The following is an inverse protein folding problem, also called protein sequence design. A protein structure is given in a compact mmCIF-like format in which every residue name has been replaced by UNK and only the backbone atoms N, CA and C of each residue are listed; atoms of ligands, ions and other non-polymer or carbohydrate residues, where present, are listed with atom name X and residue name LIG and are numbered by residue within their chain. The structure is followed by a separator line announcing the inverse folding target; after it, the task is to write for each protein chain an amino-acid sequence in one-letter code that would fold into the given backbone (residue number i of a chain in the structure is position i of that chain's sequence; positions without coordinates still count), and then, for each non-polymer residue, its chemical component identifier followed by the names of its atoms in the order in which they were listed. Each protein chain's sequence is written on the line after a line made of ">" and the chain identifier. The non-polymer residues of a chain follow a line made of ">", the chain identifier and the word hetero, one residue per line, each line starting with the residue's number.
data_IF_601501548489
#
_entry.id   IF_601501548489
#
_cell.length_a   1.000
_cell.length_b   1.000
_cell.length_c   1.000
_cell.angle_alpha   90.00
_cell.angle_beta   90.00
_cell.angle_gamma   90.00
#
_symmetry.space_group_name_H-M   'P 1'
#
loop_
_entity.id
_entity.type
_entity.pdbx_description
1 polymer ?
#
# COMPACT_ATOMS: atom_id res chain seq x y z
N UNK A 1 27.30 5.08 38.93
CA UNK A 1 28.55 4.61 39.17
C UNK A 1 29.36 4.79 40.06
N UNK A 2 29.00 4.76 41.46
CA UNK A 2 29.75 5.26 42.51
C UNK A 2 30.70 4.40 42.75
N UNK A 3 31.96 5.24 42.24
CA UNK A 3 33.53 4.44 42.87
C UNK A 3 33.52 4.27 44.41
N UNK A 4 33.00 3.05 44.78
CA UNK A 4 33.71 3.00 45.96
C UNK A 4 35.20 3.10 46.48
N UNK A 5 36.01 4.13 46.94
CA UNK A 5 37.25 4.31 47.13
C UNK A 5 37.76 3.28 48.02
N UNK A 6 37.10 2.07 48.43
CA UNK A 6 37.94 0.92 48.89
C UNK A 6 38.70 0.11 48.80
N UNK A 7 39.01 -0.17 47.71
CA UNK A 7 40.13 -1.28 47.40
C UNK A 7 41.40 -0.76 46.27
N UNK A 8 42.21 0.21 46.24
CA UNK A 8 43.26 0.44 46.49
C UNK A 8 44.50 0.66 46.97
N UNK A 9 44.67 -0.62 48.04
CA UNK A 9 46.26 -0.52 48.66
C UNK A 9 46.44 -1.07 49.70
N UNK A 10 45.90 -2.86 49.91
CA UNK A 10 46.66 -3.44 50.31
C UNK A 10 47.46 -4.01 50.25
N UNK A 11 48.87 -2.76 50.32
CA UNK A 11 50.20 -3.19 50.47
C UNK A 11 50.35 -2.31 51.60
N UNK A 12 50.56 -3.25 53.02
CA UNK A 12 51.07 -2.24 54.33
C UNK A 12 51.97 -1.75 54.06
N UNK A 13 52.14 -0.73 54.26
CA UNK A 13 53.37 0.49 54.23
C UNK A 13 52.69 0.69 55.57
N UNK A 14 53.72 0.30 56.50
CA UNK A 14 53.55 1.40 57.60
C UNK A 14 54.30 2.76 58.28
N UNK A 15 53.15 3.37 58.17
CA UNK A 15 53.57 5.08 58.26
C UNK A 15 54.13 5.62 60.03
N UNK A 16 53.15 4.52 60.69
CA UNK A 16 52.89 4.60 62.03
C UNK A 16 54.36 5.30 63.00
N UNK A 17 55.71 4.94 62.13
CA UNK A 17 57.30 5.37 62.47
C UNK A 17 57.36 6.55 62.32
N UNK A 18 56.93 7.28 61.06
CA UNK A 18 57.59 7.53 60.38
C UNK A 18 56.94 9.53 61.03
N UNK A 19 56.02 9.39 61.19
CA UNK A 19 55.06 10.45 61.34
C UNK A 19 55.95 11.30 62.94
N UNK A 20 56.43 10.61 63.48
CA UNK A 20 57.38 10.88 65.28
C UNK A 20 58.31 11.60 64.95
N UNK A 21 58.58 11.86 63.90
CA UNK A 21 59.98 12.60 63.47
C UNK A 21 59.56 13.88 62.84
N UNK A 22 60.51 15.03 62.97
CA UNK A 22 60.36 16.43 61.71
C UNK A 22 60.12 16.13 60.77
N UNK A 23 61.19 15.65 60.38
CA UNK A 23 61.22 14.96 58.52
C UNK A 23 59.75 14.64 58.18
N UNK A 24 59.58 13.01 58.80
CA UNK A 24 58.07 12.05 58.36
C UNK A 24 56.74 13.36 57.93
N UNK A 25 56.55 14.02 59.14
CA UNK A 25 55.35 15.11 59.20
C UNK A 25 55.51 16.06 57.99
N UNK A 26 56.98 16.23 57.63
CA UNK A 26 57.09 17.15 56.27
C UNK A 26 56.57 16.32 54.98
N UNK A 27 57.16 15.19 55.03
CA UNK A 27 57.30 14.28 53.63
C UNK A 27 55.66 14.24 53.67
N UNK A 28 54.51 13.91 54.25
CA UNK A 28 53.44 14.03 54.39
C UNK A 28 52.67 15.06 54.42
N UNK A 29 53.26 16.06 54.91
CA UNK A 29 52.38 17.24 54.37
C UNK A 29 52.69 17.79 52.63
N UNK A 30 53.92 17.50 52.39
CA UNK A 30 54.07 17.70 51.08
C UNK A 30 53.12 16.67 49.94
N UNK A 31 53.02 15.70 50.57
CA UNK A 31 51.69 14.27 49.86
C UNK A 31 50.95 14.69 49.88
N UNK A 32 50.20 15.46 51.26
CA UNK A 32 48.82 16.03 51.26
C UNK A 32 48.41 17.17 50.42
N UNK A 33 49.42 17.99 50.13
CA UNK A 33 49.33 19.47 49.01
C UNK A 33 49.57 19.10 47.92
N UNK A 34 49.87 17.57 47.15
CA UNK A 34 50.04 17.20 45.77
C UNK A 34 49.10 16.59 45.41
N UNK A 35 48.24 15.95 46.87
CA UNK A 35 46.80 15.21 46.45
C UNK A 35 46.02 16.09 46.22
N UNK A 36 45.88 17.12 46.80
CA UNK A 36 45.16 18.11 46.93
C UNK A 36 44.91 19.25 45.20
N UNK A 37 46.44 19.27 45.45
CA UNK A 37 46.34 19.94 43.77
C UNK A 37 45.95 19.26 42.58
N UNK A 38 45.79 17.40 42.70
CA UNK A 38 45.57 16.86 41.80
C UNK A 38 43.94 16.93 41.95
N UNK A 39 43.73 16.61 43.21
CA UNK A 39 42.09 16.66 42.86
C UNK A 39 41.53 18.13 42.48
N UNK A 40 41.79 19.33 42.71
CA UNK A 40 41.57 20.72 42.36
C UNK A 40 41.75 20.45 41.00
N UNK A 41 42.49 19.58 39.85
CA UNK A 41 43.16 19.61 38.91
C UNK A 41 41.70 18.80 37.76
N UNK A 42 41.60 17.82 38.69
CA UNK A 42 40.39 16.55 38.11
C UNK A 42 38.78 17.43 38.39
N UNK A 43 38.87 18.29 39.35
CA UNK A 43 37.69 18.88 39.60
C UNK A 43 37.14 20.05 38.29
N UNK A 44 38.19 20.93 38.07
CA UNK A 44 38.63 21.56 37.05
C UNK A 44 37.82 20.59 36.07
N UNK A 45 38.47 19.70 35.17
CA UNK A 45 38.14 18.57 34.42
C UNK A 45 36.95 18.30 33.97
N UNK A 46 36.42 17.73 35.30
CA UNK A 46 34.89 17.71 35.73
C UNK A 46 33.76 18.56 35.12
N UNK A 47 34.46 19.90 35.69
CA UNK A 47 33.43 20.82 35.26
C UNK A 47 33.37 21.02 33.61
N UNK A 48 34.55 21.10 32.86
CA UNK A 48 34.84 21.11 31.47
C UNK A 48 34.02 20.54 30.92
N UNK A 49 33.94 19.32 31.33
CA UNK A 49 33.10 17.88 30.73
C UNK A 49 31.83 18.39 30.65
N UNK A 50 31.38 18.34 32.12
CA UNK A 50 30.02 18.69 32.57
C UNK A 50 29.69 20.12 31.30
N UNK A 51 30.08 20.86 31.49
CA UNK A 51 30.04 22.32 30.18
C UNK A 51 30.38 21.30 28.73
N UNK A 52 30.48 20.71 27.97
CA UNK A 52 30.64 20.13 26.77
C UNK A 52 29.39 19.32 26.77
N UNK A 53 29.30 18.72 27.81
CA UNK A 53 27.99 17.52 27.89
C UNK A 53 26.58 18.56 27.36
N UNK A 54 26.66 19.54 27.95
CA UNK A 54 25.86 20.48 28.44
C UNK A 54 25.40 21.09 26.39
N UNK A 55 27.13 21.21 26.22
CA UNK A 55 27.15 21.70 24.83
C UNK A 55 26.32 20.58 23.69
N UNK A 56 26.93 19.42 24.22
CA UNK A 56 25.94 18.48 23.30
C UNK A 56 24.84 18.42 22.78
N UNK A 57 23.95 18.41 24.56
CA UNK A 57 22.71 17.81 24.66
C UNK A 57 21.80 19.40 23.85
N UNK A 58 22.19 20.78 23.94
CA UNK A 58 21.72 21.85 23.41
C UNK A 58 21.46 21.63 21.79
N UNK A 59 23.01 21.03 21.25
CA UNK A 59 23.13 20.79 19.70
C UNK A 59 22.13 19.28 19.25
N UNK A 60 21.92 18.44 20.40
CA UNK A 60 21.04 17.56 19.88
C UNK A 60 19.49 17.52 19.69
N UNK A 61 18.95 18.49 20.79
CA UNK A 61 17.82 19.31 20.71
C UNK A 61 17.52 20.01 19.75
N UNK A 62 18.20 20.71 19.08
CA UNK A 62 18.31 21.72 17.72
C UNK A 62 18.23 20.58 16.71
N UNK A 63 19.01 19.51 16.58
CA UNK A 63 18.89 18.98 15.66
C UNK A 63 17.43 17.93 15.54
N UNK A 64 16.84 17.37 16.66
CA UNK A 64 15.99 16.92 16.94
C UNK A 64 14.90 17.66 16.37
N UNK A 65 14.82 19.09 15.91
CA UNK A 65 13.85 20.12 16.12
C UNK A 65 13.78 20.13 14.29
N UNK A 66 15.04 20.14 13.87
CA UNK A 66 15.17 20.21 12.81
C UNK A 66 15.00 18.87 11.79
N UNK A 67 14.94 17.69 12.33
CA UNK A 67 14.11 16.40 11.76
C UNK A 67 12.94 16.49 11.72
N UNK A 68 12.49 17.23 12.89
CA UNK A 68 11.02 16.89 12.95
C UNK A 68 10.19 18.15 11.27
N UNK A 69 11.32 19.37 11.25
CA UNK A 69 10.69 20.22 10.38
C UNK A 69 10.68 19.75 8.95
N UNK A 70 11.93 18.91 8.92
CA UNK A 70 12.46 18.23 7.33
C UNK A 70 11.02 17.14 7.42
N UNK A 71 10.61 16.51 8.31
CA UNK A 71 9.56 15.14 8.15
C UNK A 71 8.05 16.03 7.75
N UNK A 72 7.79 17.28 8.27
CA UNK A 72 6.89 17.86 8.12
C UNK A 72 7.24 18.83 6.20
N UNK A 73 7.99 18.95 5.69
CA UNK A 73 8.47 19.55 4.55
C UNK A 73 8.99 18.21 3.62
N UNK A 74 8.77 17.04 3.92
CA UNK A 74 9.03 15.98 2.96
C UNK A 74 7.38 15.49 2.72
N UNK A 75 6.49 15.44 3.59
CA UNK A 75 5.28 15.36 3.66
C UNK A 75 4.20 15.86 2.83
N UNK A 76 4.75 17.69 2.95
CA UNK A 76 4.33 18.67 2.09
C UNK A 76 4.45 18.23 0.62
N UNK A 77 6.43 18.10 0.12
CA UNK A 77 6.58 18.15 -1.10
C UNK A 77 5.51 16.70 -1.61
N UNK A 78 5.22 15.70 -0.81
CA UNK A 78 5.03 14.25 -1.10
C UNK A 78 3.59 14.84 -1.35
N UNK A 79 2.52 15.48 -1.11
CA UNK A 79 1.31 15.83 -1.07
C UNK A 79 1.48 16.35 -2.88
N UNK A 80 2.24 17.43 -2.84
CA UNK A 80 2.53 18.43 -4.19
C UNK A 80 2.96 17.73 -5.35
N UNK A 81 4.16 16.87 -5.05
CA UNK A 81 4.14 15.54 -6.31
C UNK A 81 2.91 14.70 -6.48
N UNK A 82 1.91 14.84 -5.33
CA UNK A 82 0.71 13.77 -5.79
C UNK A 82 -0.14 14.82 -6.24
N UNK A 83 -0.22 15.27 -6.22
CA UNK A 83 -1.39 16.37 -7.24
C UNK A 83 -0.74 16.90 -8.34
N UNK A 84 0.33 17.17 -8.57
CA UNK A 84 1.43 17.02 -10.18
C UNK A 84 0.67 16.10 -10.81
N UNK A 85 1.38 15.48 -10.30
CA UNK A 85 0.58 13.63 -10.85
C UNK A 85 -0.30 14.18 -11.73
N UNK A 86 -1.42 13.96 -10.54
CA UNK A 86 -2.68 13.88 -10.86
C UNK A 86 -3.13 14.69 -12.25
N UNK A 87 -2.52 16.06 -12.18
CA UNK A 87 -3.05 17.61 -12.88
C UNK A 87 -2.59 16.85 -14.32
N UNK A 88 -1.10 16.16 -14.62
CA UNK A 88 -0.62 15.85 -15.57
C UNK A 88 -1.30 14.84 -16.19
N UNK A 89 -2.00 13.58 -15.20
CA UNK A 89 -2.90 12.71 -15.89
C UNK A 89 -3.94 13.00 -16.63
N UNK A 90 -4.59 13.92 -15.86
CA UNK A 90 -5.85 14.61 -16.36
C UNK A 90 -5.78 15.28 -17.54
N UNK A 91 -5.02 15.94 -17.75
CA UNK A 91 -4.66 16.78 -18.75
C UNK A 91 -4.24 15.85 -19.93
N UNK A 92 -3.46 14.76 -20.10
CA UNK A 92 -3.60 13.73 -20.84
C UNK A 92 -4.41 13.10 -21.45
N UNK A 93 -4.96 12.47 -20.20
CA UNK A 93 -6.78 11.97 -20.88
C UNK A 93 -7.40 13.06 -21.55
N UNK A 94 -7.65 14.01 -20.73
CA UNK A 94 -8.53 14.92 -21.84
C UNK A 94 -7.68 15.47 -23.03
N UNK A 95 -6.70 15.44 -23.62
CA UNK A 95 -6.21 15.68 -24.54
C UNK A 95 -6.74 14.35 -25.64
N UNK A 96 -6.24 13.21 -24.97
CA UNK A 96 -7.08 11.74 -25.73
C UNK A 96 -8.38 12.05 -25.98
N UNK A 97 -9.32 12.51 -25.15
CA UNK A 97 -10.33 12.49 -25.44
C UNK A 97 -11.29 13.98 -26.25
N UNK A 98 -10.60 14.57 -26.26
CA UNK A 98 -10.62 15.35 -27.11
C UNK A 98 -10.27 15.29 -28.83
N UNK A 99 -9.04 14.62 -28.81
CA UNK A 99 -9.01 13.77 -29.98
C UNK A 99 -8.72 12.66 -30.36
N UNK A 100 -9.38 11.86 -30.22
CA UNK A 100 -9.77 10.37 -30.00
C UNK A 100 -9.01 9.73 -31.15
N UNK A 101 -8.79 10.07 -32.31
CA UNK A 101 -8.38 9.38 -33.47
C UNK A 101 -7.17 9.92 -33.40
N UNK A 102 -6.00 10.38 -32.88
CA UNK A 102 -4.92 11.06 -32.87
C UNK A 102 -3.68 10.25 -32.25
N UNK A 103 -3.31 9.45 -33.30
CA UNK A 103 -2.07 8.24 -32.34
C UNK A 103 -1.11 8.65 -31.06
N UNK A 104 -0.68 10.38 -31.52
CA UNK A 104 -0.07 10.99 -30.48
C UNK A 104 -0.88 10.59 -29.29
N UNK A 105 -1.77 11.36 -29.36
CA UNK A 105 -2.30 11.62 -27.89
C UNK A 105 -3.15 10.28 -27.24
N UNK A 106 -3.57 9.55 -28.02
CA UNK A 106 -3.65 8.33 -27.52
C UNK A 106 -2.63 7.57 -26.98
N UNK A 107 -1.43 7.24 -27.65
CA UNK A 107 -0.09 7.05 -27.50
C UNK A 107 0.48 7.50 -25.68
N UNK A 108 0.26 9.04 -25.86
CA UNK A 108 0.80 9.81 -24.76
C UNK A 108 0.09 9.06 -23.73
N UNK A 109 -1.31 8.98 -23.49
CA UNK A 109 -2.25 8.82 -22.39
C UNK A 109 -1.75 7.06 -22.16
N UNK A 110 -2.12 6.31 -23.02
CA UNK A 110 -1.49 4.91 -22.99
C UNK A 110 -0.04 4.50 -21.78
N UNK A 111 0.53 5.33 -22.44
CA UNK A 111 2.35 5.34 -21.74
C UNK A 111 2.74 5.43 -20.09
N UNK A 112 1.63 6.90 -20.24
CA UNK A 112 1.51 7.62 -18.80
C UNK A 112 0.83 6.82 -17.62
N UNK A 113 -0.40 5.87 -18.36
CA UNK A 113 -1.08 5.13 -17.49
C UNK A 113 -0.25 3.95 -17.19
N UNK A 114 0.61 3.52 -18.06
CA UNK A 114 1.34 2.60 -18.19
C UNK A 114 2.87 2.26 -16.97
N UNK A 115 3.23 3.56 -17.17
CA UNK A 115 4.64 4.05 -16.30
C UNK A 115 4.05 4.56 -15.16
N UNK A 116 2.46 4.77 -14.56
CA UNK A 116 2.21 5.27 -13.21
C UNK A 116 1.76 3.94 -12.82
N UNK A 117 1.53 2.61 -13.32
CA UNK A 117 1.10 1.60 -12.82
C UNK A 117 2.54 0.98 -12.36
N UNK A 118 3.38 0.91 -13.13
CA UNK A 118 4.49 0.48 -12.88
C UNK A 118 5.75 0.73 -12.27
N UNK A 119 5.42 1.92 -11.99
CA UNK A 119 6.22 2.60 -10.53
C UNK A 119 5.43 3.02 -9.41
N UNK A 120 4.32 1.99 -9.41
CA UNK A 120 3.49 2.07 -8.26
C UNK A 120 2.81 3.67 -7.79
N UNK A 121 2.98 4.42 -8.82
CA UNK A 121 2.39 6.07 -8.54
C UNK A 121 0.93 6.13 -8.28
N UNK A 122 0.74 6.52 -6.80
CA UNK A 122 -0.71 6.80 -7.02
C UNK A 122 -1.02 7.99 -6.96
N UNK A 123 -2.60 8.06 -7.59
CA UNK A 123 -3.17 9.22 -8.01
C UNK A 123 -4.66 9.32 -7.43
N UNK A 124 -5.13 10.40 -6.78
CA UNK A 124 -6.34 10.42 -6.56
C UNK A 124 -7.16 9.74 -7.01
N UNK A 125 -8.02 8.76 -7.05
CA UNK A 125 -8.69 8.15 -7.63
C UNK A 125 -10.34 9.42 -8.40
N UNK A 126 -10.50 10.33 -8.18
CA UNK A 126 -11.54 11.33 -7.89
C UNK A 126 -11.16 12.18 -9.62
N UNK A 127 -9.72 12.31 -9.51
CA UNK A 127 -9.03 12.74 -10.70
C UNK A 127 -9.26 11.63 -12.31
N UNK A 128 -9.08 10.65 -11.37
CA UNK A 128 -8.84 9.50 -13.21
C UNK A 128 -10.47 9.31 -12.98
N UNK A 129 -11.15 9.26 -12.14
CA UNK A 129 -12.74 9.24 -12.42
C UNK A 129 -12.91 10.64 -13.47
N UNK A 130 -13.11 11.58 -12.89
CA UNK A 130 -13.06 12.88 -13.95
C UNK A 130 -13.06 13.19 -15.02
N UNK A 131 -11.74 12.97 -15.70
CA UNK A 131 -10.41 12.62 -16.63
C UNK A 131 -11.42 11.81 -17.44
N UNK A 132 -11.39 10.51 -17.01
CA UNK A 132 -11.57 9.65 -17.51
C UNK A 132 -12.91 9.12 -18.22
N UNK A 133 -14.01 9.51 -17.21
CA UNK A 133 -15.20 9.13 -17.73
C UNK A 133 -15.88 10.09 -19.08
N UNK A 134 -14.77 11.19 -19.46
CA UNK A 134 -14.56 12.06 -20.83
C UNK A 134 -14.18 11.15 -21.88
N UNK A 135 -13.12 10.49 -21.42
CA UNK A 135 -12.77 9.21 -22.57
C UNK A 135 -13.09 8.49 -22.80
N UNK A 136 -13.77 7.75 -21.84
CA UNK A 136 -15.13 7.10 -22.27
C UNK A 136 -16.02 7.32 -22.70
N UNK A 137 -16.44 8.55 -22.70
CA UNK A 137 -17.52 8.90 -23.78
C UNK A 137 -16.94 8.93 -25.16
N UNK A 138 -15.60 9.67 -25.38
CA UNK A 138 -15.93 9.95 -26.87
C UNK A 138 -14.98 8.87 -27.70
N UNK A 139 -14.61 7.84 -26.96
CA UNK A 139 -13.44 6.50 -27.42
C UNK A 139 -14.58 5.50 -27.90
N UNK A 140 -15.68 5.62 -28.16
CA UNK A 140 -16.53 5.11 -28.61
C UNK A 140 -16.58 4.40 -30.27
N UNK A 141 -15.72 5.28 -30.52
CA UNK A 141 -15.83 5.39 -32.28
C UNK A 141 -14.11 5.41 -32.64
N UNK A 142 -13.59 4.95 -31.45
CA UNK A 142 -11.67 4.64 -31.58
C UNK A 142 -11.07 3.63 -31.09
N UNK A 143 -10.68 2.60 -31.89
CA UNK A 143 -9.99 2.01 -31.28
C UNK A 143 -9.24 2.19 -30.42
N UNK A 144 -8.09 3.04 -31.39
CA UNK A 144 -6.83 3.24 -30.43
C UNK A 144 -7.36 3.89 -28.52
N UNK A 145 -8.44 4.88 -28.83
CA UNK A 145 -8.78 5.21 -27.60
C UNK A 145 -9.53 4.08 -26.71
N UNK A 146 -9.94 3.23 -26.99
CA UNK A 146 -10.65 2.67 -26.54
C UNK A 146 -9.64 1.33 -26.12
N UNK A 147 -8.51 1.07 -26.35
CA UNK A 147 -7.60 0.47 -25.95
C UNK A 147 -6.97 1.57 -24.43
N UNK A 148 -6.47 2.76 -24.55
CA UNK A 148 -6.43 3.34 -23.65
C UNK A 148 -7.37 3.24 -22.57
N UNK A 149 -8.55 3.33 -22.82
CA UNK A 149 -9.67 3.06 -21.79
C UNK A 149 -9.40 1.81 -20.69
N UNK A 150 -9.16 0.38 -21.56
CA UNK A 150 -8.58 -0.67 -21.23
C UNK A 150 -7.14 -0.40 -19.68
N UNK A 151 -6.26 0.31 -20.44
CA UNK A 151 -5.21 1.00 -19.58
C UNK A 151 -5.79 1.78 -18.32
N UNK A 152 -6.39 2.52 -19.15
CA UNK A 152 -6.85 3.71 -17.77
C UNK A 152 -7.74 2.60 -16.52
N UNK A 153 -8.76 2.06 -17.29
CA UNK A 153 -9.36 0.50 -16.23
C UNK A 153 -8.43 -0.26 -15.14
N UNK A 154 -7.26 -0.60 -15.95
CA UNK A 154 -5.67 -1.27 -15.45
C UNK A 154 -5.69 -0.34 -13.92
N UNK A 155 -4.84 0.66 -14.26
CA UNK A 155 -4.65 1.42 -13.36
C UNK A 155 -5.53 1.80 -11.98
N UNK A 156 -6.83 2.04 -12.87
CA UNK A 156 -8.15 2.10 -11.87
C UNK A 156 -7.92 1.19 -10.57
N UNK A 157 -7.81 -0.20 -11.52
CA UNK A 157 -7.89 -1.43 -10.55
C UNK A 157 -6.65 -1.98 -9.25
N UNK A 158 -5.71 -1.21 -9.94
CA UNK A 158 -3.77 -0.89 -9.01
C UNK A 158 -4.49 -0.07 -8.26
N UNK A 159 -5.20 1.51 -8.30
CA UNK A 159 -5.59 2.02 -6.61
C UNK A 159 -6.53 1.64 -5.98
N UNK A 160 -7.11 0.43 -6.94
CA UNK A 160 -8.17 -0.21 -5.52
C UNK A 160 -7.37 -0.97 -4.55
N UNK A 161 -6.09 -1.38 -4.37
CA UNK A 161 -5.39 -2.01 -3.86
C UNK A 161 -5.79 -1.70 -2.23
N UNK A 162 -5.59 -0.57 -2.31
CA UNK A 162 -6.04 0.53 -0.56
C UNK A 162 -7.18 0.08 -0.60
N UNK A 163 -8.18 -0.14 -0.62
CA UNK A 163 -9.78 -0.63 -0.78
C UNK A 163 -9.93 -1.71 -0.40
N UNK A 164 -9.23 -2.69 -0.16
CA UNK A 164 -9.33 -4.08 0.52
C UNK A 164 -8.09 -4.26 1.61
N UNK A 165 -7.26 -3.02 2.19
CA UNK A 165 -7.02 -2.94 3.46
C UNK A 165 -8.06 -3.02 4.43
N UNK A 166 -7.36 -4.18 5.24
CA UNK A 166 -8.04 -4.41 6.51
C UNK A 166 -9.39 -5.22 6.29
N UNK A 167 -9.56 -5.78 5.26
CA UNK A 167 -10.60 -7.37 4.89
C UNK A 167 -9.66 -8.61 5.81
N UNK A 168 -8.21 -8.50 5.45
CA UNK A 168 -7.63 -9.19 6.13
C UNK A 168 -7.88 -10.38 5.38
N UNK A 169 -6.48 -11.77 5.14
CA UNK A 169 -6.18 -12.05 4.67
C UNK A 169 -6.64 -13.85 3.84
N UNK A 170 -7.08 -13.42 2.62
CA UNK A 170 -7.99 -14.92 2.16
C UNK A 170 -7.32 -16.06 2.63
N UNK A 171 -8.48 -16.81 2.87
CA UNK A 171 -8.12 -18.28 3.78
C UNK A 171 -9.14 -19.04 2.96
N UNK A 172 -8.90 -20.43 2.39
CA UNK A 172 -9.57 -21.58 1.99
C UNK A 172 -10.89 -21.40 2.31
N UNK A 173 -12.08 -22.36 1.47
CA UNK A 173 -13.06 -22.31 1.68
C UNK A 173 -13.36 -23.16 2.81
N UNK A 174 -14.13 -22.72 3.35
CA UNK A 174 -14.57 -23.37 4.82
C UNK A 174 -15.91 -24.37 3.73
N UNK A 175 -15.54 -25.83 4.44
CA UNK A 175 -16.39 -27.35 4.31
C UNK A 175 -17.89 -27.15 4.47
N UNK A 176 -18.11 -26.37 5.47
CA UNK A 176 -19.85 -25.33 5.77
C UNK A 176 -20.03 -25.22 4.60
N UNK A 177 -19.45 -24.21 3.27
CA UNK A 177 -19.53 -23.90 2.06
C UNK A 177 -19.92 -24.95 1.30
N UNK A 178 -19.63 -25.95 1.40
CA UNK A 178 -19.44 -27.26 0.21
C UNK A 178 -20.51 -27.29 -0.29
N UNK A 179 -21.95 -26.95 -0.30
CA UNK A 179 -22.74 -27.48 -0.73
C UNK A 179 -23.24 -26.53 -1.79
N UNK A 180 -22.29 -25.31 -1.76
CA UNK A 180 -22.59 -23.92 -3.09
C UNK A 180 -21.34 -24.49 -3.67
N UNK A 181 -22.34 -24.55 -5.33
CA UNK A 181 -21.36 -24.71 -6.32
C UNK A 181 -21.11 -23.44 -6.75
N UNK A 182 -20.03 -23.27 -6.79
CA UNK A 182 -18.99 -22.14 -7.42
C UNK A 182 -18.52 -21.84 -8.60
N UNK A 183 -18.93 -21.57 -9.33
CA UNK A 183 -17.88 -21.75 -10.79
C UNK A 183 -17.59 -20.05 -11.36
N UNK A 184 -16.41 -20.02 -12.12
CA UNK A 184 -15.89 -19.21 -12.88
C UNK A 184 -15.73 -20.02 -14.55
N UNK A 185 -15.81 -18.52 -15.71
CA UNK A 185 -15.63 -18.82 -16.49
C UNK A 185 -13.95 -17.96 -16.93
N UNK A 186 -13.22 -19.29 -17.16
CA UNK A 186 -11.67 -19.06 -17.84
C UNK A 186 -12.32 -18.17 -19.14
N UNK A 187 -11.10 -17.17 -19.34
CA UNK A 187 -11.02 -16.77 -21.33
C UNK A 187 -10.68 -17.76 -21.82
N UNK A 188 -9.59 -18.65 -21.51
CA UNK A 188 -8.48 -19.38 -21.97
C UNK A 188 -9.11 -20.97 -21.49
N UNK A 189 -8.86 -21.99 -22.23
CA UNK A 189 -9.43 -23.34 -21.90
C UNK A 189 -8.48 -23.78 -20.40
N UNK A 190 -8.38 -24.86 -19.83
CA UNK A 190 -7.80 -25.33 -18.52
C UNK A 190 -6.63 -25.67 -19.47
N UNK A 191 -5.01 -25.75 -19.11
CA UNK A 191 -4.17 -26.55 -18.97
C UNK A 191 -4.19 -28.20 -18.70
N UNK A 192 -3.88 -28.91 -19.17
CA UNK A 192 -4.36 -30.77 -18.56
C UNK A 192 -4.96 -30.50 -17.90
N UNK A 193 -6.38 -30.16 -17.62
CA UNK A 193 -7.64 -29.61 -17.00
C UNK A 193 -7.45 -29.30 -15.83
N UNK A 194 -6.16 -28.62 -15.30
CA UNK A 194 -6.20 -27.85 -14.30
C UNK A 194 -6.59 -25.93 -14.23
N UNK A 195 -7.58 -25.46 -13.52
CA UNK A 195 -7.93 -24.75 -13.16
C UNK A 195 -6.95 -23.83 -12.48
N UNK A 196 -6.14 -22.65 -13.42
CA UNK A 196 -5.22 -21.50 -12.83
C UNK A 196 -5.63 -20.45 -11.73
N UNK A 197 -6.78 -20.86 -11.35
CA UNK A 197 -7.22 -19.49 -10.24
C UNK A 197 -7.26 -20.05 -8.87
N UNK A 198 -7.10 -19.11 -7.69
CA UNK A 198 -7.24 -19.22 -6.40
C UNK A 198 -8.30 -18.87 -6.26
N UNK A 199 -9.23 -19.72 -5.66
CA UNK A 199 -10.88 -19.53 -4.80
C UNK A 199 -10.67 -19.42 -3.47
N UNK A 200 -10.75 -18.47 -2.84
CA UNK A 200 -10.56 -18.47 -1.28
C UNK A 200 -11.29 -17.39 -0.71
N UNK A 201 -11.90 -17.34 0.36
CA UNK A 201 -12.41 -16.33 1.08
C UNK A 201 -12.14 -15.57 2.46
N UNK A 202 -13.00 -14.49 2.49
CA UNK A 202 -12.22 -13.50 3.68
C UNK A 202 -13.70 -13.11 4.11
N UNK A 203 -13.41 -12.87 5.45
CA UNK A 203 -14.73 -12.34 6.45
C UNK A 203 -15.76 -13.28 6.91
N UNK A 204 -14.96 -14.65 6.42
CA UNK A 204 -15.93 -15.83 7.33
C UNK A 204 -17.74 -15.80 6.73
N UNK A 205 -17.90 -16.49 7.23
CA UNK A 205 -19.53 -17.14 7.29
C UNK A 205 -20.53 -15.81 7.58
N UNK A 206 -21.52 -16.05 6.76
CA UNK A 206 -22.88 -14.94 7.20
C UNK A 206 -23.92 -15.98 6.67
N UNK A 207 -25.32 -15.43 6.98
CA UNK A 207 -26.67 -16.00 6.35
C UNK A 207 -27.00 -15.91 5.40
N UNK A 208 -26.89 -16.93 4.61
CA UNK A 208 -26.99 -17.16 3.36
C UNK A 208 -27.74 -15.97 2.23
N UNK A 209 -28.62 -15.55 2.72
CA UNK A 209 -29.25 -13.93 2.20
C UNK A 209 -28.37 -12.77 1.78
N UNK A 210 -27.76 -12.40 2.81
CA UNK A 210 -26.47 -11.38 2.79
C UNK A 210 -24.89 -12.12 2.19
N UNK A 211 -24.84 -13.51 1.84
CA UNK A 211 -23.78 -14.08 1.48
C UNK A 211 -23.32 -14.17 0.06
N UNK A 212 -22.20 -13.62 -0.59
CA UNK A 212 -21.31 -13.70 -1.28
C UNK A 212 -21.62 -14.52 -2.49
N UNK A 213 -22.00 -14.56 -3.53
CA UNK A 213 -22.51 -15.38 -4.48
C UNK A 213 -21.46 -15.41 -5.85
N UNK A 214 -21.09 -16.42 -6.89
CA UNK A 214 -19.68 -16.69 -7.50
C UNK A 214 -20.17 -18.04 -8.41
N UNK A 215 -21.17 -17.48 -9.18
CA UNK A 215 -21.88 -18.39 -10.16
C UNK A 215 -22.15 -18.52 -11.40
N UNK A 216 -22.55 -19.09 -12.25
CA UNK A 216 -22.95 -18.71 -13.86
C UNK A 216 -24.35 -18.37 -13.85
N UNK A 217 -24.88 -17.50 -14.19
CA UNK A 217 -26.49 -17.00 -14.75
C UNK A 217 -27.47 -18.08 -15.57
N UNK A 218 -26.80 -18.81 -16.38
CA UNK A 218 -27.54 -20.21 -16.71
C UNK A 218 -27.30 -21.17 -16.01
N UNK A 219 -26.84 -21.27 -14.59
CA UNK A 219 -27.12 -22.40 -13.55
C UNK A 219 -27.08 -21.79 -12.52
N UNK A 220 -27.98 -20.85 -11.43
CA UNK A 220 -28.17 -20.40 -10.69
C UNK A 220 -28.01 -21.42 -8.98
N UNK A 221 -27.19 -21.22 -8.41
CA UNK A 221 -27.35 -22.32 -7.05
C UNK A 221 -29.11 -21.56 -6.24
N UNK A 222 -29.82 -22.50 -5.76
CA UNK A 222 -31.23 -21.98 -4.98
C UNK A 222 -31.03 -20.59 -3.49
N UNK A 223 -29.52 -21.38 -3.44
CA UNK A 223 -29.52 -20.33 -1.98
C UNK A 223 -28.07 -19.86 -1.78
N UNK A 224 -27.82 -18.69 -1.12
CA UNK A 224 -26.47 -18.01 -1.00
C UNK A 224 -25.59 -19.12 -0.64
N UNK A 225 -24.26 -18.44 -1.04
CA UNK A 225 -22.81 -19.62 -0.43
C UNK A 225 -23.20 -19.61 0.72
N UNK A 226 -23.16 -18.79 2.06
CA UNK A 226 -23.08 -18.74 3.16
C UNK A 226 -21.87 -17.92 3.00
N UNK A 227 -20.69 -17.30 2.52
CA UNK A 227 -19.32 -16.91 2.49
C UNK A 227 -19.73 -15.23 2.29
N UNK A 228 -18.61 -14.67 3.23
CA UNK A 228 -19.40 -13.36 3.27
C UNK A 228 -18.42 -12.71 2.21
N UNK A 229 -17.43 -13.21 1.89
CA UNK A 229 -16.77 -12.50 0.34
C UNK A 229 -15.73 -13.74 -0.06
N UNK A 230 -16.07 -14.00 -1.59
CA UNK A 230 -15.16 -14.41 -2.60
C UNK A 230 -13.70 -13.77 -3.00
N UNK A 231 -13.25 -14.49 -2.59
CA UNK A 231 -11.39 -14.04 -3.56
C UNK A 231 -10.84 -15.21 -5.02
N UNK A 232 -11.45 -14.16 -5.78
CA UNK A 232 -10.96 -14.75 -6.76
C UNK A 232 -9.93 -14.29 -7.14
N UNK A 233 -8.21 -14.92 -7.19
CA UNK A 233 -6.72 -14.98 -7.33
C UNK A 233 -6.91 -15.15 -8.80
N UNK A 234 -6.93 -14.50 -10.05
CA UNK A 234 -6.79 -14.95 -11.64
C UNK A 234 -5.07 -15.20 -11.74
N UNK A 235 -4.16 -15.13 -11.01
CA UNK A 235 -2.82 -14.98 -11.36
C UNK A 235 -2.40 -15.13 -12.62
N UNK A 236 -3.07 -13.94 -13.21
CA UNK A 236 -2.79 -13.75 -14.46
C UNK A 236 -3.64 -13.73 -15.67
N UNK A 237 -4.00 -14.98 -15.11
CA UNK A 237 -5.52 -15.52 -16.25
C UNK A 237 -6.54 -15.11 -16.37
N UNK A 238 -6.90 -15.37 -17.84
CA UNK A 238 -8.07 -14.32 -17.90
C UNK A 238 -9.15 -15.20 -17.09
N UNK A 239 -10.12 -14.08 -17.07
CA UNK A 239 -11.46 -14.68 -16.16
C UNK A 239 -12.32 -13.65 -17.15
N UNK A 240 -13.62 -14.33 -18.13
CA UNK A 240 -14.43 -13.60 -19.12
C UNK A 240 -15.78 -13.33 -17.67
N UNK A 241 -16.60 -12.15 -17.65
CA UNK A 241 -17.52 -11.74 -17.30
C UNK A 241 -18.75 -12.51 -17.54
N UNK A 242 -18.96 -12.86 -19.41
CA UNK A 242 -19.95 -12.83 -20.02
C UNK A 242 -20.49 -14.48 -18.99
N UNK A 243 -21.98 -14.83 -18.82
CA UNK A 243 -22.75 -14.85 -17.65
C UNK A 243 -22.25 -15.15 -16.11
N UNK A 244 -21.61 -14.76 -16.11
CA UNK A 244 -21.48 -14.34 -14.68
C UNK A 244 -22.02 -14.03 -13.53
N UNK A 245 -22.47 -14.01 -12.25
CA UNK A 245 -23.24 -13.59 -11.17
C UNK A 245 -21.82 -13.59 -10.27
N UNK A 246 -21.32 -12.27 -9.66
CA UNK A 246 -20.67 -12.10 -8.62
C UNK A 246 -21.15 -10.86 -7.36
N UNK A 247 -21.33 -11.41 -6.51
CA UNK A 247 -22.27 -10.56 -5.71
C UNK A 247 -21.01 -10.20 -3.96
N UNK A 248 -20.02 -9.53 -3.60
CA UNK A 248 -19.73 -9.57 -2.68
C UNK A 248 -18.27 -10.31 -3.04
N UNK A 249 -17.33 -10.37 -4.51
CA UNK A 249 -16.52 -10.77 -4.56
C UNK A 249 -15.27 -9.80 -4.65
N UNK A 250 -14.15 -10.28 -4.75
CA UNK A 250 -13.03 -9.65 -4.62
C UNK A 250 -12.41 -10.38 -6.08
N UNK A 251 -11.96 -9.72 -7.09
CA UNK A 251 -11.29 -10.44 -8.21
C UNK A 251 -9.57 -9.74 -7.93
N UNK A 252 -8.44 -10.50 -8.24
CA UNK A 252 -7.77 -9.78 -7.95
C UNK A 252 -6.47 -10.66 -9.07
N UNK A 253 -5.49 -9.98 -9.60
CA UNK A 253 -4.50 -10.36 -10.52
C UNK A 253 -4.78 -10.83 -11.69
N UNK A 254 -6.23 -10.62 -12.63
CA UNK A 254 -6.68 -11.76 -13.17
C UNK A 254 -6.47 -10.10 -14.49
N UNK A 255 -6.75 -10.84 -15.71
CA UNK A 255 -7.13 -10.49 -16.96
C UNK A 255 -8.42 -10.31 -17.15
N UNK A 256 -9.17 -9.61 -16.58
CA UNK A 256 -10.86 -9.52 -16.86
C UNK A 256 -11.30 -9.36 -18.38
N UNK A 257 -11.92 -10.25 -18.89
CA UNK A 257 -12.97 -9.98 -20.18
C UNK A 257 -13.93 -10.09 -20.57
N UNK A 258 -14.27 -8.99 -21.65
CA UNK A 258 -16.29 -8.75 -21.56
C UNK A 258 -16.26 -8.52 -23.13
N UNK A 259 -17.18 -9.29 -23.36
CA UNK A 259 -17.56 -9.52 -24.97
C UNK A 259 -19.05 -9.10 -25.08
N UNK A 260 -19.73 -8.51 -23.59
CA UNK A 260 -20.85 -7.84 -23.82
C UNK A 260 -22.01 -8.90 -23.63
N UNK A 261 -22.07 -10.25 -23.05
CA UNK A 261 -22.85 -11.55 -22.80
C UNK A 261 -23.34 -10.58 -21.07
N UNK A 262 -24.73 -11.25 -21.23
CA UNK A 262 -25.19 -10.67 -19.84
C UNK A 262 -23.95 -11.06 -18.50
N UNK A 263 -24.46 -10.06 -17.44
CA UNK A 263 -23.49 -9.85 -16.37
C UNK A 263 -24.12 -9.29 -15.07
N UNK A 264 -23.96 -10.23 -14.15
CA UNK A 264 -24.41 -9.44 -12.84
C UNK A 264 -23.30 -8.98 -11.93
N UNK A 265 -22.68 -7.78 -11.35
CA UNK A 265 -21.98 -7.39 -10.68
C UNK A 265 -22.65 -6.66 -9.30
N UNK A 266 -22.66 -7.49 -8.23
CA UNK A 266 -22.94 -6.42 -7.01
C UNK A 266 -21.82 -6.29 -6.16
N UNK A 267 -21.59 -5.19 -5.89
CA UNK A 267 -20.31 -5.54 -4.81
C UNK A 267 -19.04 -5.99 -4.92
N UNK A 268 -19.08 -5.64 -6.32
CA UNK A 268 -17.47 -6.34 -6.81
C UNK A 268 -16.26 -5.16 -6.75
N UNK A 269 -15.08 -5.77 -6.45
CA UNK A 269 -13.66 -5.14 -6.31
C UNK A 269 -12.43 -5.79 -7.42
N UNK A 270 -12.25 -4.84 -8.52
CA UNK A 270 -11.32 -5.68 -9.19
C UNK A 270 -10.19 -4.96 -8.87
N UNK A 271 -8.65 -5.73 -8.56
CA UNK A 271 -7.86 -5.63 -7.94
C UNK A 271 -6.63 -5.98 -8.75
N UNK A 272 -5.37 -4.93 -9.37
CA UNK A 272 -4.54 -5.14 -9.84
C UNK A 272 -4.63 -6.36 -11.16
N UNK A 273 -5.71 -5.81 -11.85
CA UNK A 273 -6.41 -6.37 -13.24
C UNK A 273 -6.23 -5.79 -14.17
N UNK A 274 -5.93 -6.52 -15.37
CA UNK A 274 -5.78 -5.98 -16.65
C UNK A 274 -7.68 -6.23 -17.48
N UNK A 275 -7.85 -5.33 -18.52
CA UNK A 275 -9.13 -4.97 -18.86
C UNK A 275 -8.95 -5.59 -20.26
N UNK A 276 -9.75 -5.98 -20.95
CA UNK A 276 -9.71 -6.52 -22.18
C UNK A 276 -11.51 -6.55 -22.42
N UNK A 277 -11.83 -5.58 -23.06
CA UNK A 277 -13.45 -5.35 -23.69
C UNK A 277 -13.52 -5.09 -24.78
N UNK A 278 -14.48 -6.04 -25.52
CA UNK A 278 -15.23 -5.50 -27.01
C UNK A 278 -15.29 -4.16 -26.61
N UNK A 279 -15.21 -3.22 -28.13
CA UNK A 279 -15.82 -2.01 -27.97
C UNK A 279 -17.47 -2.31 -28.59
N UNK A 280 -18.26 -1.85 -27.40
CA UNK A 280 -19.55 -2.20 -27.65
C UNK A 280 -20.14 -0.94 -26.34
N UNK A 281 -21.23 -0.78 -26.73
CA UNK A 281 -22.36 0.13 -25.57
C UNK A 281 -22.60 -0.57 -24.22
N UNK A 282 -22.67 -1.68 -23.56
CA UNK A 282 -22.93 -2.35 -22.17
C UNK A 282 -21.06 -2.39 -21.83
N UNK A 283 -20.11 -2.27 -22.61
CA UNK A 283 -18.58 -2.42 -22.15
C UNK A 283 -18.44 -1.08 -22.03
N UNK A 284 -18.94 0.37 -22.62
CA UNK A 284 -18.73 1.48 -22.16
C UNK A 284 -19.82 1.69 -21.08
N UNK A 285 -20.48 1.27 -20.75
CA UNK A 285 -21.75 1.24 -19.63
C UNK A 285 -20.75 0.49 -18.56
N UNK A 286 -20.02 -0.69 -18.43
CA UNK A 286 -19.52 -1.41 -17.63
C UNK A 286 -18.13 -0.13 -17.02
N UNK A 287 -17.50 -0.30 -18.12
CA UNK A 287 -16.23 1.00 -17.95
C UNK A 287 -16.50 2.11 -16.99
N UNK A 288 -17.77 2.53 -17.66
CA UNK A 288 -18.14 4.05 -16.53
C UNK A 288 -18.12 3.59 -15.54
N UNK A 289 -18.86 2.54 -14.97
CA UNK A 289 -19.03 1.85 -13.32
C UNK A 289 -17.52 1.12 -12.95
N UNK A 290 -16.89 0.64 -13.70
CA UNK A 290 -15.52 0.41 -13.01
C UNK A 290 -14.60 1.44 -12.64
N UNK A 291 -14.78 2.59 -13.82
CA UNK A 291 -13.71 3.95 -13.36
C UNK A 291 -13.81 4.49 -11.88
N UNK A 292 -15.45 4.36 -11.69
CA UNK A 292 -15.53 4.26 -9.84
C UNK A 292 -14.45 4.29 -8.63
N UNK A 293 -14.68 5.21 -7.80
CA UNK A 293 -13.96 4.97 -6.72
C UNK A 293 -14.97 4.29 -5.53
N UNK A 294 -15.42 2.86 -5.94
CA UNK A 294 -16.46 2.07 -5.80
C UNK A 294 -16.30 0.60 -5.92
N UNK A 295 -17.00 0.01 -5.46
CA UNK A 295 -17.39 -1.23 -5.78
C UNK A 295 -18.47 -1.51 -6.47
N UNK A 296 -17.46 -2.11 -7.93
CA UNK A 296 -18.34 -2.33 -9.11
C UNK A 296 -19.78 -2.84 -8.68
N UNK A 297 -21.31 -2.28 -9.23
CA UNK A 297 -22.53 -2.74 -9.33
C UNK A 297 -22.77 -2.13 -10.22
N UNK A 298 -23.15 -3.58 -11.52
CA UNK A 298 -23.91 -3.26 -12.76
C UNK A 298 -24.26 -4.52 -13.31
N UNK A 299 -25.45 -4.74 -14.11
CA UNK A 299 -26.56 -5.31 -14.86
C UNK A 299 -26.28 -5.21 -15.72
N UNK A 300 -26.41 -6.15 -16.79
CA UNK A 300 -26.81 -5.99 -18.35
C UNK A 300 -27.37 -7.24 -18.45
N UNK A 301 -27.99 -8.20 -17.79
CA UNK A 301 -28.93 -9.18 -17.50
C UNK A 301 -30.36 -8.66 -17.32
N UNK A 302 -31.32 -9.21 -18.40
CA UNK A 302 -32.31 -9.02 -18.01
C UNK A 302 -33.23 -9.36 -16.83
N UNK A 303 -33.86 -8.49 -16.02
CA UNK A 303 -34.47 -8.69 -14.72
C UNK A 303 -35.50 -10.40 -14.65
#
# INVERSE_FOLDING_TARGET
>A
MAIDSASMATGKFSIGKWFKTDLGSKIASGLLLLVLGFLWNLNGDVRELKGTLHGFATQIDAVSSDVKGLKTDVSSLRSQVDFLNGEFVAQRLAAAAQDPQNPRSTRDAKNILAGLREKRVKVDPSIIEGAGSKLIASSARSDDAWEVVGKLLDYRSFLAEEDILGMGEPTPLPKEAANYKWSINPATPPVNGRLEFVISQVGGLVPVEQSARLEALSSPNQTGSGIRTFVVDGQGHGLMLDDMRMEHVVVRNAIVVYNGGPVRLLDVRFVDCEFRMRRITRAVELAQTLLRPAPATFSSAET
#
